data_IF_357187376485
#
_entry.id   IF_357187376485
#
_cell.length_a   1.000
_cell.length_b   1.000
_cell.length_c   1.000
_cell.angle_alpha   90.00
_cell.angle_beta   90.00
_cell.angle_gamma   90.00
#
_symmetry.space_group_name_H-M   'P 1'
#
loop_
_entity.id
_entity.type
_entity.pdbx_description
1 polymer ?
#
# COMPACT_ATOMS: atom_id res chain seq x y z
N UNK A 1 28.63 -0.38 17.99
CA UNK A 1 28.12 0.77 17.56
C UNK A 1 27.74 1.20 18.00
N UNK A 2 28.12 2.72 18.05
CA UNK A 2 27.60 4.22 18.62
C UNK A 2 26.94 4.65 17.57
N UNK A 3 25.79 4.57 17.62
CA UNK A 3 24.82 5.44 17.23
C UNK A 3 24.78 6.67 17.14
N UNK A 4 25.56 7.19 16.27
CA UNK A 4 25.46 9.12 15.96
C UNK A 4 24.25 9.90 15.94
N UNK A 5 24.25 10.63 16.35
CA UNK A 5 23.32 11.85 16.26
C UNK A 5 22.89 11.91 15.17
N UNK A 6 23.56 11.79 14.22
CA UNK A 6 23.85 12.04 12.37
C UNK A 6 22.52 10.74 11.92
N UNK A 7 22.63 9.74 12.16
CA UNK A 7 22.18 8.88 11.61
C UNK A 7 20.71 8.26 12.44
N UNK A 8 20.27 9.13 13.68
CA UNK A 8 19.31 9.47 13.99
C UNK A 8 18.19 10.05 13.08
N UNK A 9 18.89 11.55 12.53
CA UNK A 9 18.31 12.65 11.83
C UNK A 9 18.10 11.96 10.32
N UNK A 10 18.77 10.95 9.99
CA UNK A 10 18.94 10.50 8.86
C UNK A 10 17.60 9.19 8.69
N UNK A 11 17.78 8.86 9.92
CA UNK A 11 16.52 8.00 9.89
C UNK A 11 15.24 8.56 10.18
N UNK A 12 15.19 9.33 10.67
CA UNK A 12 13.93 10.50 10.49
C UNK A 12 13.46 11.25 9.46
N UNK A 13 14.93 11.52 8.97
CA UNK A 13 14.93 11.93 7.83
C UNK A 13 14.02 11.36 6.42
N UNK A 14 14.80 9.76 6.19
CA UNK A 14 13.91 8.74 5.73
C UNK A 14 12.94 8.34 5.80
N UNK A 15 12.43 8.39 7.01
CA UNK A 15 11.38 7.72 7.75
C UNK A 15 10.36 9.00 7.02
N UNK A 16 10.22 10.24 6.85
CA UNK A 16 9.80 11.60 6.87
C UNK A 16 9.02 11.46 5.37
N UNK A 17 10.24 11.10 4.80
CA UNK A 17 10.35 11.26 3.11
C UNK A 17 9.30 9.74 2.31
N UNK A 18 9.70 8.70 3.41
CA UNK A 18 8.90 7.17 2.60
C UNK A 18 7.77 7.62 3.27
N UNK A 19 6.82 8.22 4.68
CA UNK A 19 5.73 8.49 4.81
C UNK A 19 4.50 9.16 3.73
N UNK A 20 5.60 10.62 3.04
CA UNK A 20 5.41 11.40 2.52
C UNK A 20 4.71 10.89 0.99
N UNK A 21 5.71 10.10 0.64
CA UNK A 21 6.05 9.23 -0.56
C UNK A 21 4.75 8.07 -0.42
N UNK A 22 4.34 7.27 0.68
CA UNK A 22 2.89 6.56 0.48
C UNK A 22 1.65 7.31 0.88
N UNK A 23 1.88 8.69 1.46
CA UNK A 23 0.90 9.53 1.22
C UNK A 23 0.31 9.98 -0.17
N UNK A 24 1.48 10.63 -0.76
CA UNK A 24 0.82 10.99 -2.64
C UNK A 24 0.86 9.83 -3.38
N UNK A 25 1.43 8.22 -2.74
CA UNK A 25 0.59 7.21 -3.48
C UNK A 25 -0.95 6.62 -3.68
N UNK A 26 -1.19 6.92 -2.14
CA UNK A 26 -2.33 6.88 -1.43
C UNK A 26 -3.50 8.00 -2.10
N UNK A 27 -3.06 8.93 -3.03
CA UNK A 27 -3.99 10.31 -2.85
C UNK A 27 -3.58 10.04 -4.76
N UNK A 28 -2.29 9.43 -5.02
CA UNK A 28 -2.59 9.07 -6.37
C UNK A 28 -3.37 8.05 -7.24
N UNK A 29 -3.63 7.27 -6.31
CA UNK A 29 -4.19 6.07 -6.10
C UNK A 29 -5.86 6.30 -6.29
N UNK A 30 -5.90 6.76 -5.57
CA UNK A 30 -7.39 7.70 -5.46
C UNK A 30 -7.89 8.42 -6.21
N UNK A 31 -7.50 9.02 -6.87
CA UNK A 31 -7.73 10.21 -8.09
C UNK A 31 -7.62 9.11 -9.30
N UNK A 32 -6.50 8.07 -9.30
CA UNK A 32 -6.76 7.12 -10.43
C UNK A 32 -8.36 6.72 -10.34
N UNK A 33 -8.40 6.28 -9.13
CA UNK A 33 -9.97 4.98 -8.94
C UNK A 33 -10.66 5.48 -9.02
N UNK A 34 -11.24 6.84 -10.07
CA UNK A 34 -12.47 7.39 -10.23
C UNK A 34 -12.97 6.61 -11.25
N UNK A 35 -13.60 7.42 -12.36
CA UNK A 35 -14.31 6.96 -13.39
C UNK A 35 -13.38 5.68 -14.26
N UNK A 36 -12.24 5.90 -14.86
CA UNK A 36 -11.48 4.70 -14.98
C UNK A 36 -11.00 3.48 -14.34
N UNK A 37 -10.74 3.30 -13.12
CA UNK A 37 -10.38 2.85 -12.81
C UNK A 37 -12.40 1.55 -12.41
N UNK A 38 -13.31 2.50 -11.90
CA UNK A 38 -14.44 1.28 -12.74
C UNK A 38 -14.66 0.39 -13.69
N UNK A 39 -14.16 1.46 -14.74
CA UNK A 39 -14.03 0.70 -16.07
C UNK A 39 -12.80 -0.33 -16.54
N UNK A 40 -12.10 -0.47 -15.88
CA UNK A 40 -11.07 -0.67 -15.79
C UNK A 40 -11.58 -2.68 -14.87
N UNK A 41 -11.87 -2.18 -13.76
CA UNK A 41 -12.15 -3.22 -12.85
C UNK A 41 -13.59 -4.04 -13.42
N UNK A 42 -14.36 -3.07 -13.90
CA UNK A 42 -15.56 -3.75 -14.63
C UNK A 42 -15.05 -5.05 -15.72
N UNK A 43 -13.86 -4.46 -16.36
CA UNK A 43 -13.93 -5.20 -17.79
C UNK A 43 -12.69 -6.55 -16.77
N UNK A 44 -11.95 -5.91 -16.00
CA UNK A 44 -11.02 -7.23 -15.19
C UNK A 44 -12.29 -8.27 -14.47
N UNK A 45 -13.08 -7.71 -14.06
CA UNK A 45 -14.48 -8.82 -13.49
C UNK A 45 -14.97 -9.22 -14.42
N UNK A 46 -15.48 -9.03 -15.75
CA UNK A 46 -15.90 -9.58 -16.92
C UNK A 46 -15.97 -10.73 -16.98
N UNK A 47 -14.55 -11.16 -17.10
CA UNK A 47 -13.88 -12.76 -17.65
C UNK A 47 -13.12 -12.90 -15.83
N UNK A 48 -13.57 -13.97 -15.55
CA UNK A 48 -12.88 -15.01 -14.62
C UNK A 48 -11.19 -15.21 -14.51
N UNK A 49 -10.94 -15.60 -16.16
CA UNK A 49 -9.41 -15.78 -16.02
C UNK A 49 -9.03 -14.80 -15.76
N UNK A 50 -9.18 -13.33 -16.60
CA UNK A 50 -8.76 -11.78 -17.42
C UNK A 50 -8.47 -11.32 -15.74
N UNK A 51 -9.34 -11.34 -14.57
CA UNK A 51 -9.66 -11.50 -13.19
C UNK A 51 -8.31 -11.83 -12.42
N UNK A 52 -8.28 -13.38 -12.51
CA UNK A 52 -7.49 -14.05 -11.93
C UNK A 52 -5.77 -13.05 -12.23
N UNK A 53 -5.46 -13.71 -13.71
CA UNK A 53 -4.38 -12.90 -14.04
C UNK A 53 -3.96 -11.70 -13.93
N UNK A 54 -4.75 -10.90 -13.68
CA UNK A 54 -4.33 -9.42 -13.58
C UNK A 54 -4.40 -9.35 -11.79
N UNK A 55 -5.12 -9.93 -11.09
CA UNK A 55 -4.87 -10.26 -9.99
C UNK A 55 -3.65 -10.82 -8.99
N UNK A 56 -3.10 -11.63 -9.97
CA UNK A 56 -2.37 -12.45 -9.88
C UNK A 56 -0.82 -11.46 -10.47
N UNK A 57 -0.97 -10.88 -11.42
CA UNK A 57 0.21 -10.09 -12.04
C UNK A 57 0.53 -9.16 -11.01
N UNK A 58 -0.52 -8.49 -10.11
CA UNK A 58 -0.52 -7.13 -9.38
C UNK A 58 0.09 -7.75 -8.44
N UNK A 59 -0.69 -8.77 -7.73
CA UNK A 59 0.13 -10.09 -6.32
C UNK A 59 1.57 -10.19 -6.55
N UNK A 60 2.07 -10.62 -7.43
CA UNK A 60 3.26 -10.77 -8.18
C UNK A 60 4.62 -9.74 -8.19
N UNK A 61 3.73 -8.24 -8.15
CA UNK A 61 4.39 -7.17 -8.40
C UNK A 61 4.64 -6.73 -7.19
N UNK A 62 3.59 -6.77 -6.03
CA UNK A 62 3.57 -6.35 -4.60
C UNK A 62 4.27 -7.28 -4.36
N UNK A 63 4.44 -8.14 -4.15
CA UNK A 63 4.91 -9.24 -3.24
C UNK A 63 5.87 -8.93 -2.06
N UNK A 64 5.77 -7.44 -1.72
CA UNK A 64 6.89 -7.11 -0.31
C UNK A 64 5.67 -7.63 0.78
N UNK A 65 6.26 -8.66 1.67
CA UNK A 65 5.63 -8.67 2.88
C UNK A 65 5.82 -7.34 3.71
N UNK A 66 6.82 -6.59 3.85
CA UNK A 66 7.09 -4.98 4.31
C UNK A 66 5.83 -4.36 3.59
N UNK A 67 5.79 -4.38 2.11
CA UNK A 67 4.61 -3.19 1.74
C UNK A 67 3.62 -3.57 2.34
N UNK A 68 3.08 -4.60 2.11
CA UNK A 68 1.91 -5.02 3.07
C UNK A 68 1.22 -4.87 4.45
N UNK A 69 2.62 -4.81 5.60
CA UNK A 69 2.62 -4.42 6.83
C UNK A 69 2.45 -2.90 7.19
N UNK A 70 2.82 -2.29 6.16
CA UNK A 70 2.76 -0.76 6.26
C UNK A 70 2.14 -0.43 5.87
N UNK A 71 1.16 -1.25 5.02
CA UNK A 71 -0.38 -0.89 4.29
C UNK A 71 -1.03 -0.93 5.42
N UNK A 72 -1.27 -1.86 6.38
CA UNK A 72 -2.01 -2.71 7.23
C UNK A 72 -1.94 -1.77 8.37
N UNK A 73 -0.89 -1.32 9.13
CA UNK A 73 -0.34 -0.46 9.51
C UNK A 73 -1.30 1.14 9.55
N UNK A 74 -0.70 1.76 8.08
CA UNK A 74 -1.51 2.92 7.66
C UNK A 74 -3.08 3.13 7.61
N UNK A 75 -3.39 1.95 6.97
CA UNK A 75 -4.94 1.68 7.40
C UNK A 75 -5.77 1.68 8.82
N UNK A 76 -5.32 0.76 9.54
CA UNK A 76 -5.50 0.93 11.01
C UNK A 76 -5.62 2.49 11.88
N UNK A 77 -4.32 2.96 11.32
CA UNK A 77 -4.28 4.26 11.97
C UNK A 77 -5.12 6.12 11.15
N UNK A 78 -5.50 5.36 9.88
CA UNK A 78 -6.77 5.87 9.04
C UNK A 78 -7.94 5.74 9.83
N UNK A 79 -7.87 4.68 10.82
CA UNK A 79 -9.90 4.26 11.11
C UNK A 79 -10.48 3.03 10.28
N UNK A 80 -9.34 2.79 8.98
CA UNK A 80 -10.09 1.58 7.64
C UNK A 80 -10.09 0.54 8.67
N UNK A 81 -9.66 0.03 9.24
CA UNK A 81 -9.48 -1.33 9.71
C UNK A 81 -9.50 -1.41 11.20
N UNK A 82 -9.75 -2.05 11.96
CA UNK A 82 -9.59 -2.35 13.59
C UNK A 82 -8.60 -2.89 13.84
N UNK A 83 -8.15 -3.23 14.45
CA UNK A 83 -6.64 -4.68 15.37
C UNK A 83 -7.29 -5.05 14.70
N UNK A 84 -7.86 -5.91 14.96
CA UNK A 84 -8.86 -7.32 15.28
C UNK A 84 -8.35 -7.63 13.75
N UNK A 85 -8.52 -6.78 12.39
CA UNK A 85 -9.03 -6.96 11.09
C UNK A 85 -7.61 -6.95 11.14
N UNK A 86 -7.01 -5.92 11.57
CA UNK A 86 -5.26 -5.74 10.90
C UNK A 86 -4.10 -6.89 10.84
N UNK A 87 -4.46 -7.79 12.36
CA UNK A 87 -3.73 -9.33 12.64
C UNK A 87 -4.31 -10.22 11.53
N UNK A 88 -5.52 -9.98 11.38
CA UNK A 88 -6.00 -11.40 10.17
C UNK A 88 -5.36 -10.80 8.61
N UNK A 89 -4.89 -9.84 8.39
CA UNK A 89 -4.57 -9.56 7.05
C UNK A 89 -2.62 -10.09 6.86
N UNK A 90 -2.26 -10.08 8.33
CA UNK A 90 -0.62 -9.76 8.08
C UNK A 90 -0.25 -11.60 8.55
#
# INVERSE_FOLDING_TARGET
MEYGLVEIFELLGALGLFLFGMKVMSDALLLLAGNKMRGILATMTSNRFLGISTGFLITSIIQSSSATTLMVVSFSNASLLTLTEAISVI
#
